data_IF_664973479036
#
_entry.id   IF_664973479036
#
_cell.length_a   1.000
_cell.length_b   1.000
_cell.length_c   1.000
_cell.angle_alpha   90.00
_cell.angle_beta   90.00
_cell.angle_gamma   90.00
#
_symmetry.space_group_name_H-M   'P 1'
#
loop_
_entity.id
_entity.type
_entity.pdbx_description
1 polymer ?
#
# COMPACT_ATOMS: atom_id res chain seq x y z
N UNK A 1 -36.53 19.00 -28.22
CA UNK A 1 -35.18 18.83 -29.13
C UNK A 1 -34.95 18.05 -27.32
N UNK A 2 -34.91 16.41 -27.47
CA UNK A 2 -34.26 15.85 -26.41
C UNK A 2 -32.96 15.91 -26.16
N UNK A 3 -32.78 16.36 -24.73
CA UNK A 3 -31.23 16.32 -24.52
C UNK A 3 -30.48 14.98 -24.00
N UNK A 4 -29.62 14.43 -24.89
CA UNK A 4 -28.74 13.27 -24.60
C UNK A 4 -28.23 13.17 -23.32
N UNK A 5 -28.47 12.62 -22.53
CA UNK A 5 -27.67 12.33 -20.93
C UNK A 5 -26.19 11.45 -21.52
N UNK A 6 -25.31 12.19 -21.24
CA UNK A 6 -23.97 11.16 -21.01
C UNK A 6 -23.88 10.34 -20.42
N UNK A 7 -23.43 9.27 -20.94
CA UNK A 7 -23.27 7.83 -19.92
C UNK A 7 -22.64 8.20 -18.74
N UNK A 8 -22.90 7.41 -17.69
CA UNK A 8 -21.79 7.58 -16.51
C UNK A 8 -20.93 6.36 -16.33
N UNK A 9 -20.28 6.26 -14.86
CA UNK A 9 -19.34 5.40 -14.72
C UNK A 9 -19.62 4.12 -14.96
N UNK A 10 -20.27 3.80 -15.79
CA UNK A 10 -19.99 2.12 -16.62
C UNK A 10 -19.80 1.56 -17.81
N UNK A 11 -19.13 2.77 -18.78
CA UNK A 11 -18.71 1.88 -19.75
C UNK A 11 -17.55 1.77 -20.10
N UNK A 12 -17.09 0.68 -21.00
CA UNK A 12 -15.79 0.46 -20.35
C UNK A 12 -14.97 -0.12 -21.22
N UNK A 13 -14.18 2.00 -21.24
CA UNK A 13 -13.20 2.90 -21.99
C UNK A 13 -11.96 1.57 -22.28
N UNK A 14 -11.74 0.42 -22.14
CA UNK A 14 -10.84 -0.50 -22.56
C UNK A 14 -11.20 -1.32 -23.59
N UNK A 15 -10.95 -1.59 -24.90
CA UNK A 15 -11.05 -2.73 -25.67
C UNK A 15 -11.13 -3.95 -25.10
N UNK A 16 -12.07 -4.80 -25.17
CA UNK A 16 -12.08 -6.01 -24.55
C UNK A 16 -10.58 -7.10 -24.54
N UNK A 17 -10.00 -6.72 -25.84
CA UNK A 17 -9.11 -7.09 -26.42
C UNK A 17 -7.63 -7.11 -25.48
N UNK A 18 -7.38 -5.90 -24.76
CA UNK A 18 -6.27 -5.14 -24.17
C UNK A 18 -6.29 -6.46 -23.10
N UNK A 19 -7.29 -6.35 -21.91
CA UNK A 19 -7.80 -6.46 -20.62
C UNK A 19 -7.42 -8.60 -20.66
N UNK A 20 -7.81 -8.76 -22.03
CA UNK A 20 -7.76 -10.48 -22.14
C UNK A 20 -6.39 -10.77 -22.60
N UNK A 21 -5.81 -9.87 -23.19
CA UNK A 21 -3.99 -10.06 -23.41
C UNK A 21 -3.14 -10.02 -21.91
N UNK A 22 -3.71 -9.81 -21.37
CA UNK A 22 -2.81 -9.24 -20.13
C UNK A 22 -3.41 -10.23 -19.00
N UNK A 23 -4.73 -10.81 -18.95
CA UNK A 23 -5.17 -12.11 -18.15
C UNK A 23 -4.50 -13.55 -19.08
N UNK A 24 -4.11 -13.47 -19.78
CA UNK A 24 -3.18 -14.95 -20.26
C UNK A 24 -1.88 -14.78 -20.52
N UNK A 25 -1.27 -13.33 -20.05
CA UNK A 25 0.25 -13.65 -19.67
C UNK A 25 0.89 -13.71 -18.56
N UNK A 26 0.06 -13.66 -17.71
CA UNK A 26 0.15 -13.81 -16.19
C UNK A 26 0.01 -15.07 -15.24
N UNK A 27 0.61 -16.10 -16.08
CA UNK A 27 -0.34 -17.49 -15.94
C UNK A 27 0.65 -17.64 -14.69
N UNK A 28 0.38 -17.53 -13.10
CA UNK A 28 0.47 -18.13 -12.27
C UNK A 28 0.27 -19.93 -12.47
N UNK A 29 1.46 -20.68 -12.28
CA UNK A 29 1.59 -22.58 -12.82
C UNK A 29 0.00 -22.76 -12.06
N UNK A 30 -0.32 -23.91 -13.30
CA UNK A 30 -1.74 -24.57 -12.30
C UNK A 30 -1.24 -25.32 -11.23
N UNK A 31 -1.84 -24.73 -10.10
CA UNK A 31 -2.98 -25.80 -9.20
C UNK A 31 -3.01 -27.71 -9.81
N UNK A 32 -2.43 -28.32 -9.30
CA UNK A 32 -2.39 -29.71 -10.03
C UNK A 32 -3.69 -30.01 -9.55
N UNK A 33 -4.64 -30.46 -10.45
CA UNK A 33 -6.63 -30.83 -10.07
C UNK A 33 -6.49 -32.37 -9.72
N UNK A 34 -6.09 -32.86 -8.70
CA UNK A 34 -6.18 -34.61 -8.72
C UNK A 34 -6.56 -34.41 -6.97
N UNK A 35 -7.64 -34.30 -6.41
CA UNK A 35 -8.36 -34.96 -5.78
C UNK A 35 -9.86 -34.10 -5.23
N UNK A 36 -10.89 -34.71 -6.23
CA UNK A 36 -12.15 -34.34 -5.21
C UNK A 36 -12.70 -34.27 -4.34
N UNK A 37 -12.91 -33.42 -3.03
CA UNK A 37 -13.69 -33.47 -2.02
C UNK A 37 -14.93 -34.34 -2.02
N UNK A 38 -15.80 -35.31 -1.77
CA UNK A 38 -17.22 -35.64 -1.93
C UNK A 38 -18.01 -35.04 -1.07
N UNK A 39 -18.92 -34.82 -2.31
CA UNK A 39 -20.77 -34.42 -1.37
C UNK A 39 -21.02 -33.30 -0.58
N UNK A 40 -21.33 -32.21 -0.22
CA UNK A 40 -21.57 -31.19 0.01
C UNK A 40 -22.60 -31.55 1.90
N UNK A 41 -21.73 -30.96 2.80
CA UNK A 41 -22.68 -30.83 4.11
C UNK A 41 -23.13 -29.21 4.15
N UNK A 42 -24.51 -28.88 4.33
CA UNK A 42 -24.88 -27.83 4.47
C UNK A 42 -24.05 -26.92 5.44
N UNK A 43 -23.38 -25.59 4.83
CA UNK A 43 -23.16 -24.70 5.89
C UNK A 43 -24.53 -23.69 6.37
N UNK A 44 -24.96 -23.78 8.02
CA UNK A 44 -26.16 -23.33 8.29
C UNK A 44 -26.45 -21.98 7.97
N UNK A 45 -27.22 -20.87 7.45
CA UNK A 45 -27.44 -19.76 6.99
C UNK A 45 -26.76 -18.45 8.20
N UNK A 46 -26.05 -18.36 8.38
CA UNK A 46 -25.57 -17.38 8.92
C UNK A 46 -26.21 -15.89 8.77
N UNK A 47 -26.63 -15.10 9.84
CA UNK A 47 -27.50 -14.13 9.98
C UNK A 47 -27.56 -13.15 9.19
N UNK A 48 -28.52 -12.37 8.69
CA UNK A 48 -28.23 -11.01 7.80
C UNK A 48 -28.36 -9.88 8.82
N UNK A 49 -27.61 -9.99 10.21
CA UNK A 49 -27.54 -8.67 10.86
C UNK A 49 -26.23 -8.13 10.81
N UNK A 50 -25.94 -6.59 10.60
CA UNK A 50 -24.78 -6.02 11.13
C UNK A 50 -23.74 -6.46 11.84
N UNK A 51 -22.42 -6.65 11.06
CA UNK A 51 -21.40 -7.13 11.96
C UNK A 51 -21.71 -6.36 13.64
N UNK A 52 -21.15 -6.55 14.23
CA UNK A 52 -21.67 -5.68 15.96
C UNK A 52 -20.16 -4.95 15.70
N UNK A 53 -20.98 -3.46 16.05
CA UNK A 53 -19.78 -2.66 15.95
C UNK A 53 -18.68 -3.00 17.05
N UNK A 54 -17.71 -3.04 16.09
CA UNK A 54 -16.69 -3.63 17.27
C UNK A 54 -16.42 -2.38 18.38
N UNK A 55 -16.06 -1.87 19.08
CA UNK A 55 -15.13 -1.10 19.98
C UNK A 55 -13.44 -0.77 20.09
N UNK A 56 -13.48 -0.68 19.18
CA UNK A 56 -11.58 -0.74 18.91
C UNK A 56 -10.63 -0.03 19.78
N UNK A 57 -11.42 0.47 20.91
CA UNK A 57 -10.95 0.91 22.50
C UNK A 57 -11.03 -0.14 23.87
N UNK A 58 -11.57 -1.17 23.20
CA UNK A 58 -11.46 -2.50 23.79
C UNK A 58 -9.86 -2.46 24.18
N UNK A 59 -9.50 -3.31 25.13
CA UNK A 59 -8.22 -3.56 25.79
C UNK A 59 -8.13 -4.75 25.10
N UNK A 60 -7.17 -4.98 23.56
CA UNK A 60 -6.66 -5.69 23.13
C UNK A 60 -5.71 -6.91 23.90
N UNK A 61 -6.70 -7.86 23.63
CA UNK A 61 -5.53 -9.15 24.93
C UNK A 61 -4.65 -9.33 24.24
N UNK A 62 -3.94 -10.56 24.73
CA UNK A 62 -2.49 -10.90 23.95
C UNK A 62 -2.50 -11.44 22.83
N UNK A 63 -3.64 -12.15 22.98
CA UNK A 63 -4.19 -13.09 21.36
C UNK A 63 -4.06 -12.27 20.11
N UNK A 64 -4.51 -10.74 20.49
CA UNK A 64 -5.02 -10.21 19.51
C UNK A 64 -3.79 -9.24 18.96
N UNK A 65 -3.00 -9.01 19.82
CA UNK A 65 -1.70 -8.89 19.92
C UNK A 65 -0.60 -9.35 18.91
N UNK A 66 -1.16 -10.74 18.94
CA UNK A 66 0.11 -11.88 18.74
C UNK A 66 -0.46 -11.82 16.68
N UNK A 67 -2.11 -11.87 16.74
CA UNK A 67 -2.44 -11.89 15.59
C UNK A 67 -1.78 -10.51 15.12
N UNK A 68 -2.30 -9.49 15.40
CA UNK A 68 -1.62 -8.47 14.60
C UNK A 68 -0.10 -8.08 14.36
N UNK A 69 0.53 -9.09 15.00
CA UNK A 69 2.27 -9.65 14.54
C UNK A 69 2.12 -10.03 13.12
N UNK A 70 1.34 -11.45 13.63
CA UNK A 70 1.22 -12.46 12.22
C UNK A 70 1.00 -11.90 10.92
N UNK A 71 -0.18 -11.37 11.00
CA UNK A 71 -1.07 -10.78 10.10
C UNK A 71 -1.21 -8.95 9.38
N UNK A 72 -1.07 -8.91 8.59
CA UNK A 72 -1.48 -7.66 7.77
C UNK A 72 -2.50 -7.08 7.98
N UNK A 73 -3.76 -7.93 7.60
CA UNK A 73 -5.26 -7.77 7.83
C UNK A 73 -5.45 -7.25 9.38
N UNK A 74 -4.79 -7.92 10.39
CA UNK A 74 -4.69 -8.05 11.96
C UNK A 74 -4.87 -6.51 12.21
N UNK A 75 -3.44 -6.11 11.86
CA UNK A 75 -2.86 -5.12 12.21
C UNK A 75 -3.21 -4.20 11.30
N UNK A 76 -3.76 -3.87 10.15
CA UNK A 76 -5.00 -2.61 10.05
C UNK A 76 -6.23 -3.02 10.68
N UNK A 77 -6.24 -3.62 10.68
CA UNK A 77 -7.80 -3.72 11.70
C UNK A 77 -7.42 -3.11 13.23
N UNK A 78 -6.45 -3.14 13.56
CA UNK A 78 -6.40 -2.72 15.34
C UNK A 78 -5.65 -1.23 15.39
N UNK A 79 -4.98 -0.87 14.47
CA UNK A 79 -4.46 0.60 13.91
C UNK A 79 -5.90 1.41 13.85
N UNK A 80 -5.21 2.47 14.12
CA UNK A 80 -5.90 4.10 13.78
C UNK A 80 -5.37 4.59 12.74
N UNK A 81 -6.05 3.91 11.12
CA UNK A 81 -4.88 4.72 10.39
C UNK A 81 -5.48 6.23 9.90
N UNK A 82 -4.58 7.37 10.45
CA UNK A 82 -5.20 8.31 10.41
C UNK A 82 -4.98 8.84 9.03
N UNK A 83 -6.40 9.42 8.35
CA UNK A 83 -7.16 10.04 7.56
C UNK A 83 -6.79 11.06 6.99
N UNK A 84 -6.59 12.02 7.73
CA UNK A 84 -6.62 13.45 8.03
C UNK A 84 -5.26 14.29 7.74
N UNK A 85 -4.88 15.33 7.03
CA UNK A 85 -3.52 15.89 6.36
C UNK A 85 -3.56 16.61 8.73
N UNK A 86 -2.60 16.27 8.96
CA UNK A 86 -2.71 17.28 10.51
C UNK A 86 -1.79 18.77 10.08
N UNK A 87 -3.19 19.60 9.60
CA UNK A 87 -2.76 20.72 10.10
C UNK A 87 -3.15 20.86 11.20
N UNK A 88 -2.47 22.09 12.04
CA UNK A 88 -2.09 22.21 13.23
C UNK A 88 -3.76 22.53 14.36
N UNK A 89 -4.57 22.89 13.36
CA UNK A 89 -5.73 23.52 13.99
C UNK A 89 -6.59 21.68 13.86
N UNK A 90 -6.45 21.19 14.80
CA UNK A 90 -6.97 20.27 14.79
C UNK A 90 -8.12 19.55 16.03
N UNK A 91 -9.27 20.54 15.86
CA UNK A 91 -10.61 20.84 16.80
C UNK A 91 -11.81 20.75 15.56
N UNK A 92 -11.79 20.09 14.94
CA UNK A 92 -13.29 19.92 14.29
C UNK A 92 -13.69 18.44 14.56
N UNK A 93 -15.31 18.76 15.36
CA UNK A 93 -16.10 17.53 15.71
C UNK A 93 -16.77 17.39 14.43
N UNK A 94 -17.10 17.63 13.20
CA UNK A 94 -17.55 17.00 11.62
C UNK A 94 -16.93 15.99 11.12
N UNK A 95 -14.79 15.40 11.46
CA UNK A 95 -14.60 14.62 11.54
C UNK A 95 -14.49 13.58 11.65
N UNK A 96 -15.54 12.87 12.63
CA UNK A 96 -14.96 11.71 13.40
C UNK A 96 -14.39 10.83 12.46
N UNK A 97 -13.56 9.16 13.43
CA UNK A 97 -12.39 8.57 12.77
C UNK A 97 -13.60 7.56 11.69
N UNK A 98 -13.22 7.35 10.54
CA UNK A 98 -14.16 6.82 9.84
C UNK A 98 -13.63 5.74 10.03
N UNK A 99 -14.37 4.35 10.86
CA UNK A 99 -14.71 3.22 11.35
C UNK A 99 -15.14 2.41 9.60
N UNK A 100 -13.55 2.49 9.33
CA UNK A 100 -13.63 1.61 7.55
C UNK A 100 -13.61 0.16 7.89
N UNK A 101 -14.51 -0.28 8.16
CA UNK A 101 -14.80 -2.09 8.20
C UNK A 101 -13.96 -2.45 6.78
N UNK A 102 -13.03 -3.28 6.53
CA UNK A 102 -12.33 -3.41 5.11
C UNK A 102 -13.03 -4.06 4.57
N UNK A 103 -12.94 -3.43 3.79
CA UNK A 103 -14.02 -3.85 2.24
C UNK A 103 -13.40 -5.16 1.08
N UNK A 104 -13.56 -5.71 0.73
CA UNK A 104 -13.58 -7.25 0.06
C UNK A 104 -11.90 -6.85 -0.52
N UNK A 105 -11.34 -5.75 -1.60
CA UNK A 105 -10.70 -5.62 -2.26
C UNK A 105 -9.44 -4.94 -1.72
N UNK A 106 -9.87 -4.49 -0.40
CA UNK A 106 -8.93 -4.28 0.67
C UNK A 106 -8.07 -5.39 1.23
N UNK A 107 -8.78 -6.65 1.56
CA UNK A 107 -8.47 -7.40 2.39
C UNK A 107 -7.74 -8.40 0.82
N UNK A 108 -7.36 -8.51 -0.20
CA UNK A 108 -7.11 -8.93 -1.40
C UNK A 108 -5.76 -8.13 -1.60
N UNK A 109 -5.78 -6.55 -1.34
CA UNK A 109 -4.61 -5.87 -1.33
C UNK A 109 -3.74 -6.73 -0.50
N UNK A 110 -4.08 -6.75 0.45
CA UNK A 110 -3.39 -6.53 2.21
C UNK A 110 -2.53 -7.71 1.59
N UNK A 111 -3.52 -8.76 1.49
CA UNK A 111 -2.90 -10.52 1.40
C UNK A 111 -1.69 -10.18 0.27
N UNK A 112 -2.18 -9.58 -0.59
CA UNK A 112 -1.35 -9.69 -2.12
C UNK A 112 0.04 -9.01 -1.49
N UNK A 113 -0.01 -7.71 -0.99
CA UNK A 113 1.27 -7.16 -0.42
C UNK A 113 2.07 -8.03 0.95
N UNK A 114 1.31 -8.54 1.15
CA UNK A 114 2.13 -9.50 2.97
C UNK A 114 2.47 -10.33 1.95
N UNK A 115 2.29 -11.11 1.08
CA UNK A 115 2.90 -11.88 0.14
C UNK A 115 4.06 -11.81 -0.70
N UNK A 116 4.06 -10.68 -1.34
CA UNK A 116 4.89 -10.21 -1.73
C UNK A 116 6.12 -10.03 -1.37
N UNK A 117 5.87 -9.15 0.15
CA UNK A 117 7.30 -8.85 1.33
C UNK A 117 7.62 -9.60 2.02
N UNK A 118 7.29 -11.34 1.94
CA UNK A 118 7.59 -12.16 2.92
C UNK A 118 8.33 -13.05 1.67
N UNK A 119 7.87 -12.83 -0.04
CA UNK A 119 8.90 -13.68 -1.00
C UNK A 119 10.38 -12.76 -1.09
N UNK A 120 11.43 -13.64 -1.17
CA UNK A 120 12.87 -13.02 -1.56
C UNK A 120 12.61 -12.15 -2.60
N UNK A 121 12.86 -11.13 -3.30
CA UNK A 121 12.99 -10.18 -4.60
C UNK A 121 11.42 -10.10 -5.04
N UNK A 122 10.41 -10.18 -4.02
CA UNK A 122 8.75 -10.43 -4.26
C UNK A 122 8.94 -8.72 -5.08
N UNK A 123 8.18 -8.94 -6.54
CA UNK A 123 7.53 -7.85 -7.23
C UNK A 123 6.23 -7.86 -7.33
N UNK A 124 5.46 -6.55 -7.28
CA UNK A 124 4.22 -6.63 -7.17
C UNK A 124 3.85 -5.27 -8.08
N UNK A 125 2.95 -5.01 -9.08
CA UNK A 125 2.08 -3.93 -9.61
C UNK A 125 0.91 -3.85 -9.11
N UNK A 126 0.63 -2.51 -8.14
CA UNK A 126 -0.79 -2.74 -7.83
C UNK A 126 -1.61 -1.55 -8.80
N UNK A 127 -2.38 -2.28 -9.53
CA UNK A 127 -2.98 -0.75 -10.62
C UNK A 127 -4.66 -1.10 -10.19
N UNK A 128 -4.95 0.44 -9.32
CA UNK A 128 -6.23 0.15 -8.84
C UNK A 128 -6.51 2.10 -9.00
N UNK A 129 -7.93 2.07 -8.84
CA UNK A 129 -8.29 3.98 -9.41
C UNK A 129 -7.91 4.63 -8.14
N UNK A 130 -8.15 5.94 -8.27
CA UNK A 130 -8.43 6.85 -7.43
C UNK A 130 -9.38 6.60 -5.76
N UNK A 131 -9.04 7.01 -5.02
CA UNK A 131 -10.00 6.29 -3.65
C UNK A 131 -10.45 4.58 -3.11
N UNK A 132 -9.44 4.03 -4.02
CA UNK A 132 -9.37 2.77 -3.76
C UNK A 132 -8.68 2.32 -2.25
N UNK A 133 -8.03 3.52 -1.38
CA UNK A 133 -6.84 3.35 -0.15
C UNK A 133 -5.84 2.29 -0.74
N UNK A 134 -5.45 2.16 -1.92
CA UNK A 134 -4.04 1.61 -2.62
C UNK A 134 -2.71 2.42 -1.50
N UNK A 135 -2.63 3.54 -1.66
CA UNK A 135 -1.68 4.67 -1.12
C UNK A 135 -1.95 4.30 0.40
N UNK A 136 -3.22 4.58 1.14
CA UNK A 136 -3.44 4.22 2.62
C UNK A 136 -2.53 2.70 3.27
N UNK A 137 -3.17 1.25 2.49
CA UNK A 137 -2.42 0.45 2.76
C UNK A 137 -0.93 0.08 2.92
N UNK A 138 -0.52 0.59 1.52
CA UNK A 138 0.66 0.17 0.86
C UNK A 138 2.08 1.31 1.51
N UNK A 139 1.34 2.39 1.36
CA UNK A 139 2.62 3.53 1.80
C UNK A 139 2.81 3.84 3.21
N UNK A 140 1.70 3.78 3.80
CA UNK A 140 1.22 3.99 5.40
C UNK A 140 0.85 2.77 6.04
N UNK A 141 0.31 1.92 6.03
CA UNK A 141 0.08 0.43 6.84
C UNK A 141 1.33 -0.29 6.81
N UNK A 142 1.50 -0.96 5.74
CA UNK A 142 2.19 -1.80 4.86
C UNK A 142 3.29 -1.42 5.02
N UNK A 143 4.35 -0.50 5.81
CA UNK A 143 5.90 -0.23 6.20
C UNK A 143 6.05 0.10 7.44
N UNK A 144 4.62 0.53 7.92
CA UNK A 144 4.77 0.51 9.72
C UNK A 144 4.63 -0.83 10.32
N UNK A 145 3.86 -1.67 9.92
CA UNK A 145 4.01 -3.08 9.80
C UNK A 145 4.78 -3.82 9.93
N UNK A 146 5.81 -3.73 8.77
CA UNK A 146 7.17 -4.29 8.51
C UNK A 146 8.35 -3.96 9.53
N UNK A 147 8.08 -2.50 9.67
CA UNK A 147 9.34 -1.77 10.62
C UNK A 147 9.08 -2.09 11.76
N UNK A 148 7.63 -2.64 12.40
CA UNK A 148 7.59 -2.71 13.70
C UNK A 148 7.71 -4.93 13.90
N UNK A 149 7.61 -5.17 13.18
CA UNK A 149 7.83 -6.52 12.95
C UNK A 149 9.29 -7.35 12.88
N UNK A 150 9.99 -6.13 12.29
CA UNK A 150 11.01 -6.90 11.61
C UNK A 150 12.69 -5.97 12.53
N UNK A 151 13.38 -6.35 12.92
CA UNK A 151 14.50 -5.55 13.19
C UNK A 151 15.24 -4.81 11.78
N UNK A 152 15.80 -3.83 11.81
CA UNK A 152 16.75 -3.24 10.83
C UNK A 152 16.16 -2.94 9.65
N UNK A 153 14.51 -3.26 9.51
CA UNK A 153 13.81 -2.84 8.00
C UNK A 153 14.38 -1.33 7.71
N UNK A 154 14.84 -1.51 6.24
CA UNK A 154 14.69 -0.17 5.80
C UNK A 154 13.84 0.00 4.83
N UNK A 155 12.59 1.18 4.62
CA UNK A 155 11.89 1.16 3.92
C UNK A 155 11.93 2.78 3.39
N UNK A 156 11.66 2.54 1.37
CA UNK A 156 11.70 3.90 1.15
C UNK A 156 10.19 4.01 -0.13
N UNK A 157 10.00 5.32 0.44
CA UNK A 157 8.81 5.62 0.10
C UNK A 157 9.61 6.62 -1.57
N UNK A 158 9.15 6.26 -2.42
CA UNK A 158 9.00 7.61 -3.48
C UNK A 158 7.52 7.53 -4.20
N UNK A 159 7.23 8.94 -3.90
CA UNK A 159 6.17 9.33 -4.93
C UNK A 159 5.96 10.17 -5.80
N UNK A 160 5.33 10.65 -7.11
CA UNK A 160 5.93 11.80 -8.00
C UNK A 160 6.03 12.94 -7.40
N UNK A 161 5.70 13.58 -6.21
CA UNK A 161 6.34 14.61 -5.21
C UNK A 161 6.88 14.89 -4.32
N UNK A 162 7.16 15.26 -3.79
CA UNK A 162 7.99 15.18 -2.13
C UNK A 162 7.29 15.41 -1.53
N UNK A 163 6.20 16.05 -1.30
CA UNK A 163 4.85 16.77 -0.29
C UNK A 163 4.37 15.76 -0.20
N UNK A 164 3.46 15.07 -1.08
CA UNK A 164 3.00 13.75 -1.16
C UNK A 164 3.53 12.68 -0.46
N UNK A 165 5.18 12.92 -0.12
CA UNK A 165 6.34 11.20 0.11
C UNK A 165 5.44 11.49 1.92
N UNK A 166 6.06 13.25 2.12
CA UNK A 166 6.18 13.66 3.21
C UNK A 166 4.88 13.46 4.29
N UNK A 167 3.66 13.40 3.24
CA UNK A 167 2.22 13.94 4.16
C UNK A 167 2.17 11.86 4.26
N UNK A 168 2.80 10.58 3.44
CA UNK A 168 2.23 9.64 3.57
C UNK A 168 3.20 9.19 5.07
N UNK A 169 5.26 10.07 4.73
CA UNK A 169 5.61 9.83 5.90
C UNK A 169 5.05 10.67 7.37
N UNK A 170 4.76 11.34 7.45
CA UNK A 170 3.66 11.84 8.69
C UNK A 170 2.63 10.97 9.35
N UNK A 171 2.06 10.30 8.19
CA UNK A 171 0.83 9.25 8.43
C UNK A 171 1.21 8.53 9.26
N UNK A 172 2.44 7.57 8.35
CA UNK A 172 3.14 6.00 8.90
C UNK A 172 3.92 6.84 10.29
N UNK A 173 4.65 7.97 10.67
CA UNK A 173 4.83 7.92 11.69
C UNK A 173 3.84 8.20 13.31
N UNK A 174 2.76 8.50 12.62
CA UNK A 174 1.29 8.98 13.65
C UNK A 174 0.98 7.54 14.12
N UNK A 175 0.79 6.49 13.40
CA UNK A 175 0.28 5.40 13.41
C UNK A 175 1.78 4.45 14.12
N UNK A 176 3.03 4.62 14.48
CA UNK A 176 3.74 4.04 15.36
C UNK A 176 4.20 5.01 16.47
N UNK A 177 3.70 6.52 16.39
CA UNK A 177 3.23 6.99 17.59
C UNK A 177 2.35 6.38 18.97
N UNK A 178 1.03 5.65 17.68
CA UNK A 178 0.30 5.52 19.04
C UNK A 178 0.37 3.89 19.65
N UNK A 179 -0.08 4.09 21.27
CA UNK A 179 0.06 3.23 22.29
C UNK A 179 -0.44 1.74 21.88
N UNK A 180 -1.79 1.67 21.16
CA UNK A 180 -2.02 0.53 20.05
C UNK A 180 -0.50 -0.23 19.57
N UNK A 181 0.38 0.83 18.49
CA UNK A 181 1.04 0.05 17.66
C UNK A 181 2.72 0.00 18.94
N UNK A 182 2.95 0.53 19.74
CA UNK A 182 4.27 0.88 20.64
C UNK A 182 3.36 -1.11 21.25
N UNK A 183 1.99 -1.28 22.10
CA UNK A 183 1.78 -2.38 22.13
C UNK A 183 2.08 -3.79 21.37
N UNK A 184 1.41 -3.93 20.40
CA UNK A 184 1.35 -4.83 19.05
C UNK A 184 3.05 -5.17 19.07
N UNK A 185 4.01 -3.76 18.59
CA UNK A 185 5.17 -4.20 17.76
C UNK A 185 6.63 -4.36 19.47
N UNK A 186 6.17 -3.47 20.70
CA UNK A 186 6.92 -3.31 21.78
C UNK A 186 8.33 -2.40 21.34
N UNK A 187 8.55 -1.61 20.22
CA UNK A 187 8.90 -0.55 19.57
C UNK A 187 8.68 0.96 19.73
N UNK A 188 9.38 1.97 19.58
CA UNK A 188 9.28 3.32 19.84
C UNK A 188 9.72 4.00 18.89
N UNK A 189 9.24 4.96 18.24
CA UNK A 189 10.26 6.37 17.74
C UNK A 189 11.21 6.09 18.16
N UNK A 190 12.80 6.31 17.17
CA UNK A 190 14.03 6.92 17.69
C UNK A 190 13.50 8.59 17.82
N UNK A 191 14.37 8.73 19.13
CA UNK A 191 14.66 10.24 19.62
C UNK A 191 15.70 10.78 18.67
N UNK A 192 16.37 10.09 17.74
CA UNK A 192 17.50 10.70 16.97
C UNK A 192 17.52 11.01 15.60
N UNK A 193 16.55 10.26 14.93
CA UNK A 193 15.96 10.78 13.58
C UNK A 193 14.22 10.70 13.61
N UNK A 194 13.97 11.66 13.07
CA UNK A 194 12.98 12.58 13.68
C UNK A 194 11.87 13.43 12.69
N UNK A 195 12.60 13.49 11.22
CA UNK A 195 12.37 14.24 9.90
C UNK A 195 11.48 13.62 9.57
N UNK A 196 10.28 14.06 8.86
CA UNK A 196 9.18 13.96 8.14
C UNK A 196 9.27 12.98 6.82
N UNK A 197 10.22 13.20 6.31
CA UNK A 197 11.07 12.61 5.53
C UNK A 197 11.88 11.44 5.70
N UNK A 198 12.56 11.66 6.51
CA UNK A 198 13.39 10.33 7.05
C UNK A 198 12.89 10.47 9.45
N UNK A 199 12.68 9.13 9.06
CA UNK A 199 12.63 8.79 10.48
C UNK A 199 13.05 7.27 10.96
N UNK A 200 13.42 7.08 12.06
CA UNK A 200 13.50 5.62 12.42
C UNK A 200 12.71 5.14 13.87
N UNK A 201 13.17 3.99 14.38
CA UNK A 201 12.56 3.20 15.34
C UNK A 201 13.37 2.18 15.75
N UNK A 202 13.64 2.05 17.58
CA UNK A 202 14.18 1.62 18.30
C UNK A 202 14.79 0.57 17.94
N UNK A 203 14.06 -0.06 17.42
CA UNK A 203 14.82 -1.32 16.54
C UNK A 203 15.66 -1.37 15.29
N UNK A 204 16.01 -0.31 15.34
CA UNK A 204 17.15 0.12 14.11
C UNK A 204 16.31 0.25 12.76
N UNK A 205 15.03 0.26 12.55
CA UNK A 205 14.35 0.01 11.46
C UNK A 205 13.71 1.54 10.71
N UNK A 206 14.27 1.70 9.56
CA UNK A 206 13.94 3.12 9.03
C UNK A 206 13.15 3.35 8.08
N UNK A 207 12.30 4.06 8.11
CA UNK A 207 11.29 4.79 7.05
C UNK A 207 12.22 6.27 6.19
N UNK A 208 11.97 6.31 5.05
CA UNK A 208 12.21 7.31 4.10
C UNK A 208 11.11 7.60 2.83
N UNK A 209 10.80 8.75 3.01
CA UNK A 209 10.06 9.59 1.92
C UNK A 209 10.72 10.14 1.11
N UNK A 210 10.86 10.20 -0.21
CA UNK A 210 11.16 11.05 -1.04
C UNK A 210 10.18 10.95 -2.33
N UNK A 211 10.70 11.78 -3.48
CA UNK A 211 10.04 12.50 -4.58
C UNK A 211 10.63 11.27 -5.06
N UNK A 212 10.24 11.02 -6.61
CA UNK A 212 10.84 9.76 -7.32
C UNK A 212 11.64 10.55 -8.15
N UNK A 213 11.92 11.73 -7.99
CA UNK A 213 13.02 12.83 -9.50
C UNK A 213 14.01 13.44 -8.23
N UNK A 214 13.46 13.29 -6.60
CA UNK A 214 14.84 14.11 -5.65
C UNK A 214 16.13 13.33 -5.48
N UNK A 215 16.38 12.00 -6.07
CA UNK A 215 17.41 11.58 -5.56
C UNK A 215 17.37 10.76 -4.37
N UNK A 216 17.76 9.53 -4.34
CA UNK A 216 17.77 8.71 -3.26
C UNK A 216 19.75 8.43 -2.65
N UNK A 217 20.32 9.30 -2.69
CA UNK A 217 21.86 9.00 -2.42
C UNK A 217 22.27 8.48 -1.12
N UNK A 218 22.83 7.70 -0.76
CA UNK A 218 23.32 6.91 0.20
C UNK A 218 22.42 5.90 1.03
N UNK A 219 21.14 5.48 0.82
CA UNK A 219 20.58 4.60 1.49
C UNK A 219 20.25 3.51 0.91
N UNK A 220 20.08 1.89 1.47
CA UNK A 220 19.99 1.20 1.16
C UNK A 220 18.52 0.73 1.80
N UNK A 221 17.90 -0.18 1.24
CA UNK A 221 16.40 -0.33 1.03
C UNK A 221 16.41 -2.37 1.13
N UNK A 222 15.59 -2.43 1.77
CA UNK A 222 15.15 -3.55 2.18
C UNK A 222 13.87 -3.83 1.37
N UNK A 223 13.08 -2.77 1.31
CA UNK A 223 11.87 -2.85 0.34
C UNK A 223 11.62 -1.18 0.01
N UNK A 224 11.26 -1.15 -1.37
CA UNK A 224 10.44 0.11 -2.13
C UNK A 224 9.19 0.03 -2.55
N UNK A 225 9.15 1.00 -2.17
CA UNK A 225 7.39 0.92 -2.47
C UNK A 225 7.28 2.60 -3.37
N UNK A 226 6.94 2.22 -4.64
CA UNK A 226 6.76 3.17 -5.57
C UNK A 226 4.88 3.67 -6.14
N UNK A 227 5.23 5.12 -5.22
CA UNK A 227 3.45 5.40 -4.76
C UNK A 227 2.87 6.98 -5.65
N UNK A 228 2.45 6.27 -6.93
CA UNK A 228 1.60 7.17 -8.41
C UNK A 228 2.72 7.92 -8.58
N UNK A 229 3.62 7.42 -9.64
CA UNK A 229 5.08 7.88 -9.57
C UNK A 229 4.61 9.11 -11.08
N UNK A 230 3.71 9.31 -11.10
CA UNK A 230 3.24 10.33 -11.75
C UNK A 230 1.93 11.00 -11.57
N UNK A 231 1.88 12.20 -11.48
CA UNK A 231 0.99 13.29 -10.35
C UNK A 231 -0.70 13.30 -11.66
N UNK A 232 -0.83 12.80 -12.13
CA UNK A 232 -1.90 12.94 -13.58
C UNK A 232 -1.80 12.54 -14.81
N UNK A 233 -2.45 13.19 -15.24
CA UNK A 233 -2.71 12.77 -16.64
C UNK A 233 -1.92 13.94 -17.83
N UNK A 234 -1.48 15.25 -17.74
CA UNK A 234 -1.16 15.83 -18.56
C UNK A 234 0.54 15.19 -17.93
N UNK A 235 1.02 15.26 -17.20
CA UNK A 235 2.33 13.96 -16.63
C UNK A 235 2.57 13.32 -17.66
N UNK A 236 1.22 11.92 -17.27
CA UNK A 236 1.53 11.06 -18.01
C UNK A 236 1.63 10.76 -19.35
N UNK A 237 1.23 11.76 -19.97
CA UNK A 237 0.95 12.43 -21.86
C UNK A 237 2.26 12.99 -22.54
N UNK A 238 2.85 13.33 -21.12
CA UNK A 238 4.54 14.40 -21.41
C UNK A 238 5.29 13.01 -21.43
N UNK A 239 6.22 12.69 -22.67
CA UNK A 239 7.28 11.51 -22.94
C UNK A 239 8.76 11.71 -22.17
N UNK A 240 8.62 13.02 -21.82
CA UNK A 240 9.53 13.48 -21.16
C UNK A 240 9.67 13.44 -19.61
N UNK A 241 8.27 13.26 -18.85
CA UNK A 241 8.79 12.65 -17.33
C UNK A 241 8.55 11.17 -17.65
N UNK A 242 7.45 10.72 -18.32
CA UNK A 242 7.50 8.92 -18.66
C UNK A 242 9.12 8.56 -18.54
N UNK A 243 10.01 9.04 -19.54
CA UNK A 243 11.55 8.63 -19.34
C UNK A 243 12.19 9.21 -18.27
N UNK A 244 12.36 10.24 -17.57
CA UNK A 244 12.34 10.73 -16.45
C UNK A 244 12.08 9.67 -15.35
N UNK A 245 10.95 9.81 -15.06
CA UNK A 245 10.78 8.55 -14.23
C UNK A 245 10.87 7.14 -14.56
N UNK A 246 11.19 6.93 -15.82
CA UNK A 246 12.07 5.25 -16.01
C UNK A 246 12.83 5.18 -15.22
N UNK A 247 14.19 6.18 -16.08
CA UNK A 247 15.55 6.77 -15.46
C UNK A 247 15.73 6.67 -13.77
N UNK A 248 14.41 7.87 -13.24
CA UNK A 248 14.80 7.36 -11.40
C UNK A 248 14.23 5.96 -10.97
N UNK A 249 13.32 4.97 -11.65
CA UNK A 249 13.14 4.40 -11.48
C UNK A 249 14.41 2.67 -11.29
N UNK A 250 15.12 2.95 -12.78
CA UNK A 250 16.10 2.11 -13.18
C UNK A 250 17.38 2.57 -12.23
N UNK A 251 17.32 3.83 -12.69
CA UNK A 251 19.35 3.66 -12.38
C UNK A 251 19.12 4.51 -10.69
N UNK A 252 18.28 5.18 -10.26
CA UNK A 252 18.41 5.39 -8.74
C UNK A 252 17.50 4.48 -8.22
N UNK A 253 16.53 4.32 -7.50
CA UNK A 253 15.74 3.73 -6.99
C UNK A 253 15.87 2.31 -6.94
N UNK A 254 15.74 1.43 -7.87
CA UNK A 254 16.38 -0.40 -7.55
C UNK A 254 17.66 -0.02 -7.35
N UNK A 255 18.67 0.26 -7.86
CA UNK A 255 20.28 0.46 -7.19
C UNK A 255 19.99 0.92 -5.78
N UNK A 256 19.03 1.46 -5.22
CA UNK A 256 19.01 1.07 -3.50
C UNK A 256 18.66 0.08 -2.59
N UNK A 257 18.43 -1.13 -3.29
CA UNK A 257 17.62 -2.13 -2.45
C UNK A 257 18.66 -3.06 -3.24
N UNK A 258 18.21 -4.01 -1.22
CA UNK A 258 19.41 -4.80 -0.55
C UNK A 258 19.24 -6.52 -1.76
N UNK A 259 19.95 -7.03 -1.47
CA UNK A 259 19.78 -8.84 -1.70
C UNK A 259 18.66 -9.28 -1.27
N UNK A 260 17.54 -9.69 -1.88
CA UNK A 260 16.29 -10.51 -1.78
C UNK A 260 15.30 -9.10 -1.20
N UNK A 261 15.77 -7.72 -1.49
CA UNK A 261 14.80 -6.78 -1.09
C UNK A 261 13.61 -7.30 -1.83
N UNK A 262 12.35 -6.89 -1.78
CA UNK A 262 11.18 -6.40 -2.41
C UNK A 262 10.51 -5.04 -2.71
N UNK A 263 9.81 -4.99 -4.36
CA UNK A 263 9.63 -3.78 -4.83
C UNK A 263 7.74 -3.87 -4.76
N UNK A 264 7.37 -2.83 -4.27
CA UNK A 264 6.10 -2.58 -4.97
C UNK A 264 5.21 -1.12 -5.14
N UNK A 265 4.97 -1.57 -6.82
CA UNK A 265 4.93 0.10 -7.41
C UNK A 265 3.28 -0.16 -7.43
N UNK A 266 2.68 1.12 -7.24
CA UNK A 266 0.95 1.25 -7.19
C UNK A 266 0.63 2.38 -8.23
N UNK A 267 0.05 2.40 -8.87
CA UNK A 267 -0.51 3.87 -9.37
C UNK A 267 -2.23 3.60 -9.98
N UNK A 268 -2.61 4.55 -10.54
CA UNK A 268 -3.56 4.79 -10.89
C UNK A 268 -3.03 4.50 -12.27
N UNK A 269 -3.69 3.85 -13.91
CA UNK A 269 -3.00 3.92 -14.91
C UNK A 269 -3.81 5.13 -15.59
N UNK A 270 -3.05 5.63 -16.24
CA UNK A 270 -3.22 7.20 -16.92
C UNK A 270 -2.76 6.87 -18.47
N UNK A 271 -1.93 6.37 -18.78
CA UNK A 271 -1.14 6.30 -20.04
C UNK A 271 -0.52 4.54 -20.23
N UNK A 272 -0.77 3.98 -21.37
CA UNK A 272 0.09 2.78 -21.74
C UNK A 272 1.83 2.59 -21.44
N UNK A 273 2.64 3.96 -21.48
CA UNK A 273 3.70 3.83 -21.91
C UNK A 273 3.96 4.20 -20.47
N UNK A 274 2.85 4.11 -19.42
CA UNK A 274 3.41 4.78 -17.92
C UNK A 274 4.62 4.14 -17.43
N UNK A 275 4.73 4.25 -16.02
CA UNK A 275 6.09 3.47 -15.43
C UNK A 275 5.90 2.02 -15.22
N UNK A 276 4.57 1.46 -15.41
CA UNK A 276 4.39 -0.04 -15.46
C UNK A 276 4.06 -0.50 -16.23
N UNK A 277 3.47 0.35 -17.62
CA UNK A 277 3.80 -0.16 -19.05
C UNK A 277 5.07 -0.55 -19.62
N UNK A 278 6.16 0.42 -19.44
CA UNK A 278 7.88 0.88 -19.32
C UNK A 278 8.04 -0.29 -19.03
N UNK A 279 8.02 -0.98 -18.27
CA UNK A 279 8.80 -2.22 -17.15
C UNK A 279 8.57 -3.05 -17.56
N UNK A 280 7.42 -3.33 -18.32
CA UNK A 280 6.23 -5.00 -18.64
C UNK A 280 7.82 -5.62 -19.56
N UNK A 281 7.79 -6.70 -20.08
CA UNK A 281 8.86 -7.27 -20.77
C UNK A 281 7.90 -7.76 -22.68
N UNK A 282 8.73 -7.46 -23.15
CA UNK A 282 8.52 -7.54 -24.77
C UNK A 282 7.39 -8.64 -25.34
#
# INVERSE_FOLDING_TARGET
MVSEQKPGWGDNRYPRASAQALHSKLLIAPLDSKSKPSRAEAVPAVGSGPPPESDKHAILGAADYEQARASLIHFACAIDVPGRPVSEDAEDPLYANIETALAPHHRLLLQTVQRVVETPGGRAMILMPPGSAKSTYCSVVLPTFLMGRQKDCRIILAAYGTDLARKHGRRARAIVRSAVYQNIFNTTPSREASAADGWALSNGSEYMATGINAGVTGNRASGLIIDDPVKGREDADSELIRRKTREAYEDDLKTRLLPGGWIILLQTRWHEDDLAGSILPE
#
